data_IF_860587324699
#
_entry.id   IF_860587324699
#
_cell.length_a   1.000
_cell.length_b   1.000
_cell.length_c   1.000
_cell.angle_alpha   90.00
_cell.angle_beta   90.00
_cell.angle_gamma   90.00
#
_symmetry.space_group_name_H-M   'P 1'
#
loop_
_entity.id
_entity.type
_entity.pdbx_description
1 polymer ?
#
# COMPACT_ATOMS: atom_id res chain seq x y z
N UNK A 1 -9.23 13.61 -13.24
CA UNK A 1 -8.78 12.15 -12.45
C UNK A 1 -8.79 12.02 -10.99
N UNK A 2 -9.50 10.58 -10.82
CA UNK A 2 -9.57 10.66 -9.47
C UNK A 2 -8.48 10.11 -9.06
N UNK A 3 -7.91 9.77 -7.40
CA UNK A 3 -7.19 9.04 -6.90
C UNK A 3 -7.65 8.46 -5.44
N UNK A 4 -6.33 7.01 -4.91
CA UNK A 4 -7.22 6.56 -3.73
C UNK A 4 -5.53 6.68 -3.01
N UNK A 5 -5.67 7.32 -1.36
CA UNK A 5 -4.51 6.99 -0.73
C UNK A 5 -5.07 5.90 0.32
N UNK A 6 -4.05 5.20 0.51
CA UNK A 6 -4.12 4.03 1.35
C UNK A 6 -2.61 3.80 2.62
N UNK A 7 -3.52 4.11 3.80
CA UNK A 7 -2.33 4.59 4.91
C UNK A 7 -2.63 2.81 5.72
N UNK A 8 -0.94 2.43 5.80
CA UNK A 8 -1.44 1.15 6.48
C UNK A 8 -0.89 1.02 7.84
N UNK A 9 -1.38 0.99 8.89
CA UNK A 9 -0.51 0.67 10.28
C UNK A 9 0.08 -1.16 10.27
N UNK A 10 1.07 -0.88 11.02
CA UNK A 10 2.04 -2.33 10.79
C UNK A 10 2.49 -2.49 11.95
N UNK A 11 2.73 -3.74 12.98
CA UNK A 11 2.71 -4.23 13.96
C UNK A 11 4.34 -4.96 13.96
N UNK A 12 4.91 -4.95 14.92
CA UNK A 12 5.83 -5.84 15.24
C UNK A 12 6.81 -5.98 13.69
N UNK A 13 7.01 -5.14 13.26
CA UNK A 13 8.17 -4.31 12.27
C UNK A 13 8.46 -3.32 12.38
N UNK A 14 9.74 -3.20 11.53
CA UNK A 14 10.26 -1.95 11.64
C UNK A 14 10.12 -1.31 10.36
N UNK A 15 10.17 0.07 10.46
CA UNK A 15 9.54 0.73 9.13
C UNK A 15 10.50 0.34 7.70
N UNK A 16 11.17 0.09 7.42
CA UNK A 16 11.44 -0.79 6.54
C UNK A 16 10.52 -1.90 5.55
N UNK A 17 10.59 -2.84 7.00
CA UNK A 17 9.67 -3.97 6.83
C UNK A 17 7.96 -3.88 6.54
N UNK A 18 7.43 -2.73 7.19
CA UNK A 18 6.21 -2.37 7.29
C UNK A 18 6.10 -1.81 5.44
N UNK A 19 6.82 -0.97 4.84
CA UNK A 19 6.89 -0.26 3.38
C UNK A 19 7.11 -1.40 2.92
N UNK A 20 8.17 -2.42 3.33
CA UNK A 20 8.13 -3.46 2.02
C UNK A 20 6.45 -4.47 1.92
N UNK A 21 6.36 -4.59 3.03
CA UNK A 21 4.94 -5.59 2.87
C UNK A 21 3.68 -4.95 2.40
N UNK A 22 3.32 -3.66 3.06
CA UNK A 22 3.01 -2.99 1.94
C UNK A 22 2.72 -3.09 0.70
N UNK A 23 4.06 -2.78 0.17
CA UNK A 23 4.48 -2.77 -1.36
C UNK A 23 3.93 -4.15 -1.84
N UNK A 24 4.66 -5.16 -1.57
CA UNK A 24 4.22 -6.54 -2.21
C UNK A 24 3.00 -6.86 -1.94
N UNK A 25 2.35 -6.77 -0.91
CA UNK A 25 0.80 -6.58 -0.76
C UNK A 25 0.09 -5.66 -1.90
N UNK A 26 0.61 -4.47 -2.15
CA UNK A 26 -0.19 -3.46 -3.29
C UNK A 26 0.02 -4.48 -4.61
N UNK A 27 0.61 -5.30 -4.84
CA UNK A 27 1.05 -6.04 -5.96
C UNK A 27 -0.04 -6.99 -6.35
N UNK A 28 0.13 -7.65 -5.63
CA UNK A 28 -1.27 -9.18 -5.00
C UNK A 28 -2.45 -8.95 -5.00
N UNK A 29 -2.77 -7.68 -4.17
CA UNK A 29 -4.49 -7.13 -3.55
C UNK A 29 -5.21 -7.08 -4.85
N UNK A 30 -6.07 -7.59 -4.57
CA UNK A 30 -7.26 -7.73 -5.81
C UNK A 30 -7.79 -6.49 -6.46
N UNK A 31 -7.91 -5.69 -5.42
CA UNK A 31 -8.84 -4.23 -5.80
C UNK A 31 -7.47 -3.25 -5.90
N UNK A 32 -6.22 -3.57 -5.81
CA UNK A 32 -5.04 -2.70 -6.37
C UNK A 32 -4.86 -2.93 -7.75
N UNK A 33 -5.04 -4.24 -7.91
CA UNK A 33 -5.18 -4.95 -9.40
C UNK A 33 -6.01 -4.40 -10.23
N UNK A 34 -7.35 -4.09 -9.73
CA UNK A 34 -8.62 -3.74 -10.51
C UNK A 34 -8.15 -2.82 -10.84
N UNK A 35 -7.46 -1.61 -10.52
CA UNK A 35 -7.69 -0.26 -10.42
C UNK A 35 -5.84 0.33 -10.96
N UNK A 36 -5.58 -1.06 -11.32
CA UNK A 36 -3.86 -0.35 -11.45
C UNK A 36 -3.81 0.30 -12.79
N UNK A 37 -2.67 1.07 -12.85
CA UNK A 37 -3.49 2.20 -14.24
C UNK A 37 -4.29 2.91 -14.47
N UNK A 38 -5.08 2.80 -13.81
CA UNK A 38 -6.73 4.05 -14.30
C UNK A 38 -6.67 5.12 -13.15
N UNK A 39 -6.03 4.86 -12.16
CA UNK A 39 -5.82 5.83 -11.36
C UNK A 39 -4.91 6.22 -10.46
N UNK A 40 -4.43 7.25 -10.18
CA UNK A 40 -3.20 6.90 -8.90
C UNK A 40 -3.81 6.83 -7.41
N UNK A 41 -2.71 5.89 -7.16
CA UNK A 41 -2.62 5.70 -5.76
C UNK A 41 -1.53 5.70 -4.80
N UNK A 42 -1.91 6.26 -4.10
CA UNK A 42 -0.48 6.79 -2.85
C UNK A 42 -0.48 5.42 -1.88
N UNK A 43 0.25 5.14 -1.59
CA UNK A 43 0.47 4.10 -0.70
C UNK A 43 1.82 4.82 0.51
N UNK A 44 1.30 4.61 1.89
CA UNK A 44 1.95 4.85 3.24
C UNK A 44 1.92 3.79 4.23
N UNK A 45 3.06 3.30 4.92
CA UNK A 45 3.06 2.49 6.05
C UNK A 45 3.75 2.99 6.97
N UNK A 46 2.93 2.34 8.25
CA UNK A 46 4.19 3.37 9.42
C UNK A 46 3.78 2.58 10.22
N UNK A 47 5.16 1.96 10.84
CA UNK A 47 5.05 1.06 11.81
C UNK A 47 4.94 1.86 13.52
N UNK A 48 4.46 0.58 13.79
CA UNK A 48 3.13 1.18 15.00
C UNK A 48 3.74 -0.01 15.92
#
# INVERSE_FOLDING_TARGET
RLGVALAAEIKGLDQSGAEALVSEAHKVCPYSNAIRGNIDVALSAKAA
#
